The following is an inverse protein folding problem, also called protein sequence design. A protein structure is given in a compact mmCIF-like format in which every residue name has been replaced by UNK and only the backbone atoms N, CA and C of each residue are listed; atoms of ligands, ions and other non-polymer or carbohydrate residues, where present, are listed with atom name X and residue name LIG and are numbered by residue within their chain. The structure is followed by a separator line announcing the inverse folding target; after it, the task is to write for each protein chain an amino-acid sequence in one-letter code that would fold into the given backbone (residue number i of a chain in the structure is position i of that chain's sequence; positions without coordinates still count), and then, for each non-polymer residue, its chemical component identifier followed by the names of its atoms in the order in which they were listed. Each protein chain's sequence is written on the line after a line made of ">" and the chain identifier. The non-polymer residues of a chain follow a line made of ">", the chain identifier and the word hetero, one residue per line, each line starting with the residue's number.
data_IF_306522696191
#
_entry.id   IF_306522696191
#
_cell.length_a   1.000
_cell.length_b   1.000
_cell.length_c   1.000
_cell.angle_alpha   90.00
_cell.angle_beta   90.00
_cell.angle_gamma   90.00
#
_symmetry.space_group_name_H-M   'P 1'
#
loop_
_entity.id
_entity.type
_entity.pdbx_description
1 polymer ?
#
# COMPACT_ATOMS: atom_id res chain seq x y z
N UNK A 1 -19.42 -11.99 6.82
CA UNK A 1 -18.11 -11.86 6.96
C UNK A 1 -17.68 -12.67 5.78
N UNK A 2 -16.22 -12.20 5.34
CA UNK A 2 -15.47 -12.59 4.19
C UNK A 2 -15.57 -14.21 4.54
N UNK A 3 -15.83 -14.93 3.24
CA UNK A 3 -15.05 -16.30 3.36
C UNK A 3 -13.67 -17.20 3.94
N UNK A 4 -13.83 -17.84 5.00
CA UNK A 4 -12.39 -18.27 5.79
C UNK A 4 -11.19 -18.77 4.41
N UNK A 5 -10.47 -18.02 5.03
CA UNK A 5 -9.10 -17.98 4.31
C UNK A 5 -8.16 -16.96 4.07
N UNK A 6 -7.38 -16.88 3.16
CA UNK A 6 -6.23 -15.87 2.89
C UNK A 6 -7.14 -14.76 2.16
N UNK A 7 -6.72 -13.47 2.02
CA UNK A 7 -7.38 -12.38 1.11
C UNK A 7 -6.58 -11.85 0.28
N UNK A 8 -6.72 -11.55 -1.30
CA UNK A 8 -5.88 -11.57 -2.29
C UNK A 8 -5.20 -10.11 -2.22
N UNK A 9 -5.55 -9.36 -1.62
CA UNK A 9 -4.94 -7.88 -1.10
C UNK A 9 -5.74 -7.29 -0.18
N UNK A 10 -4.38 -7.26 0.81
CA UNK A 10 -4.35 -6.18 1.67
C UNK A 10 -4.20 -4.94 2.02
N UNK A 11 -4.50 -4.18 2.48
CA UNK A 11 -4.49 -2.94 2.50
C UNK A 11 -3.89 -2.26 3.91
N UNK A 12 -2.88 -1.53 3.87
CA UNK A 12 -2.80 -0.48 5.00
C UNK A 12 -3.72 1.10 4.41
N UNK A 13 -4.93 1.34 5.05
CA UNK A 13 -5.63 2.28 4.49
C UNK A 13 -5.87 3.90 4.39
N UNK A 14 -4.75 4.40 5.37
CA UNK A 14 -4.27 5.30 5.27
C UNK A 14 -2.95 5.36 6.68
N UNK A 15 -2.08 6.41 6.29
CA UNK A 15 -0.80 6.54 7.54
C UNK A 15 -1.54 6.13 8.89
N UNK A 16 -0.85 6.02 9.72
CA UNK A 16 -1.04 5.98 11.18
C UNK A 16 -0.15 6.17 11.93
N UNK A 17 0.15 7.77 12.37
CA UNK A 17 1.08 8.88 13.23
C UNK A 17 1.52 8.43 14.21
N UNK A 18 0.14 7.47 15.22
CA UNK A 18 0.58 7.02 16.00
C UNK A 18 1.50 5.71 16.62
N UNK A 19 1.10 5.03 15.23
CA UNK A 19 2.48 3.93 15.28
C UNK A 19 3.16 3.89 14.50
N UNK A 20 4.42 3.56 14.91
CA UNK A 20 5.42 3.65 13.92
C UNK A 20 5.23 2.38 13.28
N UNK A 21 5.61 2.75 11.66
CA UNK A 21 5.26 1.82 10.78
C UNK A 21 6.17 0.75 11.09
N UNK A 22 7.50 0.62 11.16
CA UNK A 22 7.69 -0.86 11.46
C UNK A 22 7.26 -1.70 12.13
N UNK A 23 6.53 -1.22 13.48
CA UNK A 23 5.56 -2.00 13.72
C UNK A 23 4.17 -2.61 13.31
N UNK A 24 3.82 -1.72 12.84
CA UNK A 24 2.98 -2.50 11.78
C UNK A 24 3.40 -3.37 10.64
N UNK A 25 4.54 -3.03 9.99
CA UNK A 25 5.06 -4.34 8.92
C UNK A 25 5.47 -5.16 9.87
N UNK A 26 5.73 -5.32 11.38
CA UNK A 26 6.01 -6.48 11.72
C UNK A 26 4.77 -7.60 11.91
N UNK A 27 4.13 -7.14 12.19
CA UNK A 27 2.90 -7.46 12.58
C UNK A 27 1.89 -8.07 10.74
N UNK A 28 1.71 -7.06 9.92
CA UNK A 28 1.84 -7.52 8.70
C UNK A 28 2.70 -9.00 7.99
N UNK A 29 4.15 -8.92 8.45
CA UNK A 29 5.25 -9.96 8.25
C UNK A 29 4.76 -11.06 8.76
N UNK A 30 4.10 -11.17 9.79
CA UNK A 30 3.50 -12.63 10.98
C UNK A 30 2.65 -12.93 10.23
N UNK A 31 1.45 -12.13 9.80
CA UNK A 31 0.05 -12.46 9.03
C UNK A 31 0.61 -13.11 7.78
N UNK A 32 1.41 -12.25 7.03
CA UNK A 32 1.98 -13.01 6.29
C UNK A 32 2.48 -14.54 6.02
N UNK A 33 3.31 -14.87 6.97
CA UNK A 33 3.72 -15.65 6.98
C UNK A 33 2.92 -17.11 7.54
N UNK A 34 1.97 -16.44 8.82
CA UNK A 34 0.25 -17.31 8.36
C UNK A 34 -0.41 -17.67 7.51
N UNK A 35 -0.51 -17.09 6.34
CA UNK A 35 -0.58 -17.29 5.14
C UNK A 35 -2.32 -16.42 4.94
N UNK A 36 -2.28 -15.14 6.19
CA UNK A 36 -3.46 -14.36 5.88
C UNK A 36 -3.69 -13.68 4.47
N UNK A 37 -2.48 -13.00 4.03
CA UNK A 37 -2.86 -12.20 2.71
C UNK A 37 -1.84 -13.00 1.50
N UNK A 38 -1.68 -12.65 0.36
CA UNK A 38 -1.54 -13.02 -0.54
C UNK A 38 -0.46 -11.42 -1.61
N UNK A 39 -0.94 -10.19 -1.58
CA UNK A 39 -0.51 -8.98 -1.50
C UNK A 39 -0.31 -8.00 -0.62
N UNK A 40 0.09 -7.04 -0.38
CA UNK A 40 -0.03 -6.33 0.31
C UNK A 40 0.23 -4.80 -0.75
N UNK A 41 -0.86 -3.87 -0.50
CA UNK A 41 -1.46 -2.41 -1.31
C UNK A 41 -1.45 -1.27 0.16
N UNK A 42 -1.07 -0.14 -0.24
CA UNK A 42 -1.07 1.09 0.74
C UNK A 42 -2.12 2.31 -0.27
N UNK A 43 -2.93 2.81 1.03
CA UNK A 43 -3.72 3.85 0.40
C UNK A 43 -3.58 4.76 1.19
N UNK A 44 -3.50 6.15 0.70
CA UNK A 44 -3.68 7.22 0.90
C UNK A 44 -2.65 7.82 1.55
N UNK A 45 -1.37 7.31 1.39
CA UNK A 45 -0.06 7.56 1.28
C UNK A 45 0.37 8.22 0.81
N UNK A 46 1.74 9.54 1.20
CA UNK A 46 2.48 10.37 0.37
C UNK A 46 3.22 9.29 -0.06
N UNK A 47 4.02 10.51 -1.58
CA UNK A 47 4.79 9.44 -2.22
C UNK A 47 6.19 9.02 -1.62
N UNK A 48 6.41 9.83 -0.80
CA UNK A 48 7.83 9.56 0.44
C UNK A 48 7.94 8.65 1.21
N UNK A 49 6.35 8.09 1.58
CA UNK A 49 6.16 7.38 2.92
C UNK A 49 5.72 5.98 2.14
N UNK A 50 5.36 5.89 0.73
CA UNK A 50 5.13 4.99 -0.09
C UNK A 50 6.33 4.43 -0.25
N UNK A 51 7.60 5.01 -0.96
CA UNK A 51 9.04 4.79 -0.66
C UNK A 51 9.65 3.99 0.87
N UNK A 52 9.30 4.74 1.81
CA UNK A 52 9.83 4.22 2.83
C UNK A 52 9.11 3.21 3.09
N UNK A 53 8.47 2.95 2.92
CA UNK A 53 7.50 1.70 3.50
C UNK A 53 7.89 0.24 2.63
N UNK A 54 7.73 0.76 1.38
CA UNK A 54 8.21 -0.94 -0.11
C UNK A 54 9.95 -0.76 0.71
N UNK A 55 11.39 0.23 0.54
CA UNK A 55 12.45 -0.13 1.38
C UNK A 55 12.34 -0.98 2.64
N UNK A 56 11.41 -0.38 3.55
CA UNK A 56 11.10 -0.91 4.52
C UNK A 56 11.09 -2.59 4.52
N UNK A 57 9.97 -2.88 3.92
CA UNK A 57 9.28 -4.23 3.55
C UNK A 57 10.38 -5.21 3.22
N UNK A 58 11.70 -4.58 1.92
CA UNK A 58 12.49 -5.22 1.51
C UNK A 58 13.53 -5.47 2.26
N UNK A 59 14.05 -4.09 3.60
CA UNK A 59 15.22 -4.85 5.02
C UNK A 59 14.28 -5.80 5.13
N UNK A 60 13.11 -6.10 5.94
CA UNK A 60 12.61 -6.58 6.47
C UNK A 60 12.06 -8.76 6.29
N UNK A 61 12.84 -8.61 4.75
CA UNK A 61 12.77 -9.87 3.57
C UNK A 61 11.41 -10.16 3.91
N UNK A 62 10.41 -9.45 3.56
CA UNK A 62 8.85 -9.50 3.41
C UNK A 62 8.84 -8.75 2.10
N UNK A 63 7.72 -9.31 1.29
CA UNK A 63 6.94 -9.29 0.25
C UNK A 63 6.60 -7.13 -0.04
N UNK A 64 7.02 -5.93 -0.62
CA UNK A 64 6.58 -4.90 -0.91
C UNK A 64 5.20 -4.83 -1.05
N UNK A 65 4.63 -3.33 -1.08
CA UNK A 65 3.49 -3.45 -1.60
C UNK A 65 3.77 -3.11 -3.64
N UNK A 66 2.59 -4.21 -3.63
CA UNK A 66 2.24 -4.27 -5.05
C UNK A 66 1.21 -3.50 -5.02
N UNK A 67 0.44 -3.19 -5.09
CA UNK A 67 -1.02 -2.32 -5.11
C UNK A 67 -0.91 -0.59 -4.70
N UNK A 68 -1.28 0.41 -4.92
CA UNK A 68 -1.58 1.40 -4.27
C UNK A 68 -3.10 1.77 -4.55
N UNK A 69 -4.21 2.17 -3.82
CA UNK A 69 -5.53 2.51 -3.97
C UNK A 69 -5.62 4.41 -3.73
N UNK A 70 -5.61 5.03 -4.54
CA UNK A 70 -5.09 6.53 -4.43
C UNK A 70 -6.96 7.63 -5.51
N UNK A 71 -7.23 8.90 -5.14
CA UNK A 71 -8.11 9.26 -5.52
C UNK A 71 -7.44 9.85 -6.58
N UNK A 72 -8.03 9.42 -7.69
CA UNK A 72 -7.97 9.89 -9.27
C UNK A 72 -9.09 10.03 -10.22
N UNK A 73 -9.30 11.47 -10.47
CA UNK A 73 -10.77 11.68 -11.54
C UNK A 73 -10.23 12.86 -12.70
N UNK A 74 -10.95 13.42 -12.79
CA UNK A 74 -10.39 14.80 -13.78
C UNK A 74 -10.28 15.71 -13.15
N UNK A 75 -10.80 15.99 -11.94
CA UNK A 75 -10.61 17.50 -11.11
C UNK A 75 -9.83 17.02 -10.27
N UNK A 76 -9.14 15.73 -10.36
CA UNK A 76 -8.57 15.67 -8.97
C UNK A 76 -6.79 15.21 -9.51
N UNK A 77 -5.97 15.38 -9.36
CA UNK A 77 -5.04 14.65 -10.09
C UNK A 77 -4.02 15.18 -9.60
N UNK A 78 -3.45 15.62 -8.24
CA UNK A 78 -3.01 15.73 -7.28
C UNK A 78 -1.28 14.39 -7.53
N UNK A 79 -2.04 13.59 -7.47
CA UNK A 79 -1.01 11.90 -7.41
C UNK A 79 -0.39 12.32 -8.19
N UNK A 80 -0.59 12.98 -10.11
CA UNK A 80 0.67 12.92 -10.86
C UNK A 80 1.81 13.29 -10.92
N UNK A 81 2.12 14.17 -9.95
CA UNK A 81 3.80 14.81 -9.65
C UNK A 81 4.45 13.98 -9.16
N UNK A 82 4.28 13.02 -8.62
CA UNK A 82 5.38 12.62 -7.74
C UNK A 82 5.04 10.85 -7.20
N UNK A 83 3.68 10.70 -7.05
CA UNK A 83 2.94 9.15 -6.70
C UNK A 83 3.23 8.42 -7.61
N UNK A 84 2.34 9.02 -9.07
CA UNK A 84 2.68 8.17 -10.37
C UNK A 84 3.97 7.90 -10.56
N UNK A 85 4.90 8.63 -10.87
CA UNK A 85 6.19 8.57 -10.86
C UNK A 85 7.15 7.58 -9.77
N UNK A 86 6.90 7.67 -9.03
CA UNK A 86 6.93 6.78 -7.83
C UNK A 86 6.53 5.32 -7.70
N UNK A 87 5.33 5.42 -8.17
CA UNK A 87 4.58 3.94 -8.29
C UNK A 87 5.16 3.21 -9.94
N UNK A 88 5.24 3.86 -10.67
CA UNK A 88 5.60 3.17 -11.93
C UNK A 88 7.68 2.86 -11.40
N UNK A 89 8.29 3.47 -10.78
CA UNK A 89 9.38 3.17 -10.64
C UNK A 89 9.65 2.21 -9.59
N UNK A 90 8.73 1.71 -8.76
CA UNK A 90 8.62 0.58 -7.77
C UNK A 90 8.15 -0.58 -8.41
N UNK A 91 7.52 -0.53 -9.62
CA UNK A 91 6.44 -1.38 -9.96
C UNK A 91 5.27 -1.57 -9.44
N UNK A 92 4.27 -0.81 -8.69
CA UNK A 92 3.44 -0.82 -8.02
C UNK A 92 2.39 -0.21 -8.66
N UNK A 93 0.80 -0.82 -8.75
CA UNK A 93 0.56 -1.25 -9.69
C UNK A 93 -1.13 0.25 -9.04
N UNK A 94 -1.38 1.19 -9.93
CA UNK A 94 -2.51 2.12 -9.26
C UNK A 94 -3.43 1.62 -9.39
N UNK A 95 -5.00 1.59 -8.41
CA UNK A 95 -6.28 1.17 -8.13
C UNK A 95 -6.81 3.02 -8.23
N UNK A 96 -7.80 3.74 -9.06
CA UNK A 96 -8.13 4.78 -8.87
C UNK A 96 -9.59 4.41 -8.11
N UNK A 97 -9.60 5.51 -7.17
CA UNK A 97 -10.56 5.75 -6.47
C UNK A 97 -11.68 7.28 -6.63
N UNK A 98 -12.77 7.61 -6.13
CA UNK A 98 -13.81 8.40 -6.92
C UNK A 98 -13.26 8.91 -8.09
N UNK A 99 -13.46 8.28 -9.28
CA UNK A 99 -13.41 8.35 -10.59
C UNK A 99 -14.87 9.29 -11.00
N UNK A 100 -15.74 9.97 -10.32
CA UNK A 100 -16.52 11.01 -10.21
C UNK A 100 -16.76 12.21 -9.80
N UNK A 101 -15.39 11.85 -8.76
CA UNK A 101 -15.74 13.31 -7.41
C UNK A 101 -16.22 12.41 -6.32
#
# INVERSE_FOLDING_TARGET
>A
ALAPGAVDLLYLHAPDAATPIEETLRELKALHEEGAWKQLGLSNFPAWEVVHVYHKCLEMGMPPPSAYQGMYNCVTRACEPELLPALRKLNVRFLAYNPLA
#
